data_IF_539082498331
#
_entry.id   IF_539082498331
#
_cell.length_a   1.000
_cell.length_b   1.000
_cell.length_c   1.000
_cell.angle_alpha   90.00
_cell.angle_beta   90.00
_cell.angle_gamma   90.00
#
_symmetry.space_group_name_H-M   'P 1'
#
loop_
_entity.id
_entity.type
_entity.pdbx_description
1 polymer ?
#
# COMPACT_ATOMS: atom_id res chain seq x y z
N UNK A 1 -5.97 11.04 30.81
CA UNK A 1 -5.25 11.33 29.83
C UNK A 1 -5.23 10.73 28.68
N UNK A 2 -5.70 11.40 27.91
CA UNK A 2 -5.63 10.90 26.50
C UNK A 2 -4.74 10.86 25.92
N UNK A 3 -4.07 9.60 25.50
CA UNK A 3 -2.92 9.25 24.19
C UNK A 3 -3.45 9.50 22.98
N UNK A 4 -3.41 10.87 22.33
CA UNK A 4 -3.57 10.64 20.96
C UNK A 4 -2.90 9.21 20.02
N UNK A 5 -4.20 8.75 19.66
CA UNK A 5 -3.55 7.37 18.51
C UNK A 5 -3.02 7.97 17.75
N UNK A 6 -1.51 7.52 17.39
CA UNK A 6 -0.41 8.22 16.43
C UNK A 6 -0.47 7.24 15.25
N UNK A 7 -0.75 8.00 13.92
CA UNK A 7 -0.31 7.12 12.69
C UNK A 7 1.27 7.03 13.06
N UNK A 8 1.89 5.39 12.97
CA UNK A 8 2.81 5.13 12.92
C UNK A 8 3.49 4.58 11.26
N UNK A 9 4.01 4.91 10.91
CA UNK A 9 4.40 4.24 9.45
C UNK A 9 5.37 3.37 9.72
N UNK A 10 5.34 1.88 9.12
CA UNK A 10 6.21 1.16 9.57
C UNK A 10 7.08 1.11 9.21
N UNK A 11 7.85 1.11 7.72
CA UNK A 11 8.73 1.41 6.80
C UNK A 11 9.77 1.93 7.05
N UNK A 12 11.21 1.45 7.16
CA UNK A 12 12.18 2.60 6.74
C UNK A 12 12.12 3.36 5.57
N UNK A 13 12.97 4.98 5.36
CA UNK A 13 13.02 5.29 4.38
C UNK A 13 13.65 4.79 3.19
N UNK A 14 14.92 3.76 3.57
CA UNK A 14 15.19 3.24 2.16
C UNK A 14 14.27 2.00 1.75
N UNK A 15 13.32 1.61 1.99
CA UNK A 15 12.06 1.08 1.43
C UNK A 15 11.55 1.88 0.61
N UNK A 16 11.01 3.10 1.24
CA UNK A 16 10.23 4.14 0.11
C UNK A 16 10.95 4.46 -0.65
N UNK A 17 12.27 5.23 -0.54
CA UNK A 17 13.07 5.26 -1.73
C UNK A 17 13.37 4.20 -2.89
N UNK A 18 13.30 3.10 -2.70
CA UNK A 18 13.01 1.58 -3.15
C UNK A 18 11.56 1.73 -4.46
N UNK A 19 10.44 1.90 -3.37
CA UNK A 19 9.36 2.22 -3.67
C UNK A 19 9.20 3.48 -4.75
N UNK A 20 9.77 4.53 -4.62
CA UNK A 20 10.15 5.68 -5.34
C UNK A 20 10.52 5.09 -6.56
N UNK A 21 11.85 4.71 -6.89
CA UNK A 21 12.32 4.26 -7.95
C UNK A 21 12.04 3.36 -8.87
N UNK A 22 10.75 2.20 -8.13
CA UNK A 22 9.83 0.84 -8.85
C UNK A 22 9.02 1.99 -9.64
N UNK A 23 8.35 3.08 -9.06
CA UNK A 23 6.94 3.71 -9.35
C UNK A 23 7.94 4.47 -10.85
N UNK A 24 9.21 5.33 -10.72
CA UNK A 24 9.41 6.27 -11.91
C UNK A 24 10.21 5.02 -12.97
N UNK A 25 10.53 4.20 -12.66
CA UNK A 25 11.20 3.01 -13.59
C UNK A 25 10.29 2.74 -14.23
N UNK A 26 8.88 2.16 -13.85
CA UNK A 26 7.72 1.53 -14.27
C UNK A 26 6.40 3.13 -15.26
N UNK A 27 6.87 4.19 -14.70
CA UNK A 27 6.51 5.17 -15.50
C UNK A 27 7.33 5.66 -16.79
N UNK A 28 8.52 5.38 -16.69
CA UNK A 28 9.12 5.80 -17.67
C UNK A 28 9.05 4.15 -19.07
N UNK A 29 9.12 3.32 -18.35
CA UNK A 29 8.51 2.26 -19.49
C UNK A 29 7.49 1.82 -19.85
N UNK A 30 6.65 2.59 -18.84
CA UNK A 30 5.21 2.54 -19.49
C UNK A 30 5.06 3.66 -21.10
N UNK A 31 5.57 4.74 -20.84
CA UNK A 31 5.47 6.04 -22.04
C UNK A 31 6.50 5.59 -23.17
N UNK A 32 7.21 4.13 -22.37
CA UNK A 32 8.22 4.26 -24.17
C UNK A 32 7.48 2.76 -24.36
N UNK A 33 6.89 1.89 -23.93
CA UNK A 33 6.13 0.50 -24.74
C UNK A 33 5.05 1.17 -24.78
N UNK A 34 4.37 2.50 -24.35
CA UNK A 34 2.17 2.76 -24.65
C UNK A 34 2.87 3.27 -25.79
N UNK A 35 3.41 4.25 -25.45
CA UNK A 35 2.75 5.51 -25.96
C UNK A 35 1.71 6.33 -26.10
N UNK A 36 1.42 6.28 -27.46
CA UNK A 36 0.13 6.69 -27.63
C UNK A 36 -1.16 5.93 -26.70
N UNK A 37 -1.29 5.33 -26.39
CA UNK A 37 -2.09 4.16 -25.32
C UNK A 37 -1.58 3.90 -23.90
N UNK A 38 -1.05 5.11 -23.50
CA UNK A 38 -0.92 5.14 -21.88
C UNK A 38 -1.98 5.29 -21.18
N UNK A 39 -2.98 5.79 -22.07
CA UNK A 39 -4.18 5.94 -21.31
C UNK A 39 -4.92 4.53 -20.76
N UNK A 40 -4.52 3.19 -21.23
CA UNK A 40 -4.84 1.74 -21.15
C UNK A 40 -3.97 1.52 -19.58
N UNK A 41 -2.98 2.16 -18.93
CA UNK A 41 -1.67 1.93 -18.28
C UNK A 41 -2.51 2.65 -17.30
N UNK A 42 -3.23 4.16 -17.52
CA UNK A 42 -3.90 4.59 -16.23
C UNK A 42 -5.20 3.81 -15.92
N UNK A 43 -5.96 3.32 -16.74
CA UNK A 43 -7.30 2.84 -16.53
C UNK A 43 -7.42 1.38 -15.52
N UNK A 44 -6.34 0.71 -15.89
CA UNK A 44 -5.92 -0.39 -15.18
C UNK A 44 -4.70 -0.16 -13.95
N UNK A 45 -3.89 1.05 -13.92
CA UNK A 45 -3.55 1.51 -12.70
C UNK A 45 -3.94 2.15 -11.52
N UNK A 46 -5.00 2.68 -12.01
CA UNK A 46 -5.97 3.78 -10.96
C UNK A 46 -6.83 2.56 -10.06
N UNK A 47 -7.43 1.67 -10.56
CA UNK A 47 -8.07 0.91 -9.74
C UNK A 47 -7.22 -0.15 -8.65
N UNK A 48 -6.42 -0.19 -9.30
CA UNK A 48 -5.58 -1.26 -8.29
C UNK A 48 -4.75 -0.43 -7.11
N UNK A 49 -4.19 1.01 -7.57
CA UNK A 49 -3.77 2.11 -7.01
C UNK A 49 -4.76 2.53 -5.93
N UNK A 50 -5.89 2.78 -5.85
CA UNK A 50 -7.04 2.54 -4.72
C UNK A 50 -7.29 1.73 -3.99
N UNK A 51 -7.19 0.31 -4.45
CA UNK A 51 -7.57 -0.67 -3.48
C UNK A 51 -6.19 -0.99 -3.12
N UNK A 52 -4.83 -1.26 -3.52
CA UNK A 52 -3.68 -1.12 -2.21
C UNK A 52 -3.95 0.30 -1.29
N UNK A 53 -4.18 1.40 -1.94
CA UNK A 53 -4.12 2.60 -1.02
C UNK A 53 -5.04 1.92 0.22
N UNK A 54 -6.16 1.75 -0.15
CA UNK A 54 -7.55 1.58 0.98
C UNK A 54 -7.14 0.13 1.46
N UNK A 55 -6.79 -0.91 1.08
CA UNK A 55 -6.08 -1.99 1.82
C UNK A 55 -4.76 -1.52 2.96
N UNK A 56 -3.32 -0.99 2.22
CA UNK A 56 -2.59 -0.75 2.99
C UNK A 56 -2.98 0.31 4.26
N UNK A 57 -3.72 1.41 3.91
CA UNK A 57 -3.80 2.44 4.77
C UNK A 57 -4.61 1.54 6.06
N UNK A 58 -6.01 1.06 5.86
CA UNK A 58 -6.56 0.41 6.72
C UNK A 58 -5.69 -0.46 7.78
N UNK A 59 -4.68 -1.61 7.00
CA UNK A 59 -3.39 -2.13 8.00
C UNK A 59 -2.89 -0.87 8.75
N UNK A 60 -2.17 -0.30 8.36
CA UNK A 60 -1.65 0.76 8.88
C UNK A 60 -2.10 1.66 10.29
N UNK A 61 -3.59 2.21 10.21
CA UNK A 61 -4.26 2.50 11.03
C UNK A 61 -4.33 1.61 11.89
N UNK A 62 -4.72 0.38 11.38
CA UNK A 62 -4.66 -0.54 12.86
C UNK A 62 -4.00 -1.18 13.69
N UNK A 63 -2.44 -1.24 13.24
CA UNK A 63 -1.03 -1.75 13.13
C UNK A 63 -1.07 -0.44 14.94
N UNK A 64 -1.52 0.64 14.78
CA UNK A 64 -1.53 1.91 15.86
C UNK A 64 -2.44 1.40 16.67
N UNK A 65 -3.16 0.33 17.08
CA UNK A 65 -4.09 0.30 17.83
C UNK A 65 -3.05 -0.43 18.42
N UNK A 66 -2.47 -1.53 18.34
CA UNK A 66 -1.49 -2.65 18.80
C UNK A 66 -0.61 -1.95 19.93
N UNK A 67 0.74 -0.72 19.15
CA UNK A 67 1.33 -0.39 19.75
C UNK A 67 1.48 0.75 20.74
N UNK A 68 -0.01 0.93 21.84
CA UNK A 68 -0.29 1.66 22.57
C UNK A 68 -0.61 0.66 23.82
N UNK A 69 -0.68 -0.45 23.87
CA UNK A 69 -0.69 -1.15 25.21
C UNK A 69 -0.58 -2.44 24.62
N UNK A 70 0.17 -3.58 25.10
CA UNK A 70 0.30 -4.74 24.53
C UNK A 70 -0.69 -5.42 26.03
N UNK A 71 -1.17 -4.36 27.07
CA UNK A 71 -1.47 -5.36 28.30
C UNK A 71 -3.58 -4.87 28.25
N UNK A 72 -4.08 -4.60 27.36
CA UNK A 72 -5.72 -5.00 26.71
C UNK A 72 -6.28 -6.20 26.00
N UNK A 73 -4.55 -7.13 25.81
CA UNK A 73 -5.37 -8.16 25.56
C UNK A 73 -5.83 -8.83 26.17
N UNK A 74 -6.40 -8.97 27.13
CA UNK A 74 -6.95 -9.59 28.15
C UNK A 74 -8.26 -8.71 28.03
N UNK A 75 -9.08 -8.54 27.39
CA UNK A 75 -10.51 -8.50 27.28
C UNK A 75 -10.87 -8.87 26.65
N UNK A 76 -12.10 -10.48 26.77
CA UNK A 76 -12.79 -11.43 26.12
C UNK A 76 -12.79 -11.30 24.96
N UNK A 77 -12.28 -12.53 24.30
CA UNK A 77 -12.26 -14.10 24.13
C UNK A 77 -12.77 -14.14 22.71
N UNK A 78 -13.64 -12.87 22.45
CA UNK A 78 -14.24 -13.62 20.77
C UNK A 78 -13.93 -12.62 19.45
N UNK A 79 -13.86 -11.46 19.78
CA UNK A 79 -13.39 -10.78 18.77
C UNK A 79 -12.08 -10.27 18.24
N UNK A 80 -10.89 -10.97 18.96
CA UNK A 80 -9.66 -10.51 18.68
C UNK A 80 -9.21 -11.47 17.48
N UNK A 81 -9.38 -12.62 17.75
CA UNK A 81 -9.34 -14.32 16.75
C UNK A 81 -9.97 -13.55 15.82
N UNK A 82 -10.52 -13.22 15.18
CA UNK A 82 -11.58 -13.02 14.10
C UNK A 82 -10.82 -12.22 13.89
N UNK A 83 -10.25 -11.26 13.82
CA UNK A 83 -9.32 -9.76 13.79
C UNK A 83 -8.76 -10.48 12.70
N UNK A 84 -8.14 -10.74 13.97
CA UNK A 84 -6.18 -11.54 13.40
C UNK A 84 -6.34 -12.55 12.45
N UNK A 85 -7.17 -13.12 12.75
CA UNK A 85 -7.26 -14.28 10.89
C UNK A 85 -7.95 -13.26 10.19
N UNK A 86 -8.56 -12.24 10.10
CA UNK A 86 -8.63 -11.85 8.40
C UNK A 86 -7.47 -11.05 8.38
N UNK A 87 -6.61 -10.20 9.22
CA UNK A 87 -5.50 -9.90 8.54
C UNK A 87 -4.77 -10.53 8.16
N UNK A 88 -4.53 -11.95 8.73
CA UNK A 88 -3.42 -13.04 7.56
C UNK A 88 -4.27 -13.47 6.34
N UNK A 89 -5.70 -13.39 6.59
CA UNK A 89 -6.50 -13.74 4.85
C UNK A 89 -6.08 -12.86 4.18
N UNK A 90 -5.95 -11.50 4.36
CA UNK A 90 -6.16 -10.27 3.95
C UNK A 90 -4.61 -10.48 3.30
N UNK A 91 -3.81 -10.42 4.00
CA UNK A 91 -2.03 -10.73 3.25
C UNK A 91 -1.83 -12.21 2.83
N UNK A 92 -2.43 -12.89 3.17
CA UNK A 92 -2.41 -13.92 1.98
C UNK A 92 -3.19 -13.84 0.90
N UNK A 93 -4.32 -12.95 0.59
CA UNK A 93 -4.77 -12.69 -0.28
C UNK A 93 -4.29 -11.69 -1.23
N UNK A 94 -3.77 -10.53 -0.81
CA UNK A 94 -2.46 -9.69 -0.98
C UNK A 94 -1.36 -10.30 -2.15
N UNK A 95 -0.49 -11.57 -1.38
CA UNK A 95 0.40 -12.37 -1.38
C UNK A 95 -0.26 -13.05 -2.64
N UNK A 96 -1.50 -13.39 -3.02
CA UNK A 96 -1.69 -14.93 -4.03
C UNK A 96 -2.01 -13.82 -5.07
N UNK A 97 -2.72 -12.86 -5.01
CA UNK A 97 -3.29 -12.05 -6.16
C UNK A 97 -1.64 -11.69 -6.27
N UNK A 98 -1.07 -11.00 -6.00
CA UNK A 98 0.15 -10.02 -6.08
C UNK A 98 0.91 -11.21 -7.28
N UNK A 99 1.28 -12.46 -6.71
CA UNK A 99 1.97 -13.67 -7.32
C UNK A 99 0.87 -14.18 -8.38
N UNK A 100 -0.04 -14.42 -8.26
CA UNK A 100 -1.14 -15.39 -9.41
C UNK A 100 -1.69 -14.38 -10.52
N UNK A 101 -2.06 -13.15 -10.06
CA UNK A 101 -3.13 -12.61 -10.89
C UNK A 101 -2.08 -12.22 -11.93
N UNK A 102 -0.67 -11.76 -12.32
CA UNK A 102 0.11 -11.55 -12.82
C UNK A 102 0.09 -12.83 -14.08
N UNK A 103 0.39 -13.89 -13.65
CA UNK A 103 0.64 -15.38 -14.50
C UNK A 103 -0.75 -15.57 -14.95
N UNK A 104 -2.04 -15.94 -14.46
CA UNK A 104 -3.17 -15.83 -14.87
C UNK A 104 -3.57 -14.78 -16.11
N UNK A 105 -2.82 -13.50 -15.80
CA UNK A 105 -3.13 -12.31 -17.07
C UNK A 105 -2.41 -12.85 -18.32
N UNK A 106 -0.98 -13.79 -17.92
CA UNK A 106 -0.60 -14.04 -19.20
C UNK A 106 -0.54 -15.20 -19.72
N UNK A 107 -1.86 -16.33 -19.47
CA UNK A 107 -2.41 -17.41 -20.47
C UNK A 107 -3.66 -16.27 -21.43
N UNK A 108 -4.55 -15.39 -20.58
CA UNK A 108 -5.21 -14.91 -21.51
C UNK A 108 -5.45 -13.73 -22.25
N UNK A 109 -4.33 -12.84 -21.67
CA UNK A 109 -4.19 -11.34 -22.68
C UNK A 109 -3.38 -11.23 -23.78
N UNK A 110 -3.20 -10.34 -24.34
CA UNK A 110 -2.00 -10.14 -25.53
C UNK A 110 -1.02 -9.38 -24.54
N UNK A 111 0.19 -9.63 -25.31
CA UNK A 111 1.79 -9.91 -24.84
C UNK A 111 1.47 -8.07 -24.34
N UNK A 112 0.60 -7.36 -25.15
CA UNK A 112 1.45 -5.67 -24.85
C UNK A 112 0.44 -5.59 -23.32
N UNK A 113 -0.17 -6.36 -23.45
CA UNK A 113 -1.68 -5.91 -22.02
C UNK A 113 -0.77 -6.27 -20.93
N UNK A 114 0.34 -7.67 -21.49
CA UNK A 114 0.66 -8.32 -20.02
C UNK A 114 1.80 -7.21 -19.31
N UNK A 115 2.76 -6.50 -19.96
CA UNK A 115 3.23 -5.44 -20.10
C UNK A 115 2.76 -4.23 -18.78
N UNK A 116 1.63 -3.86 -19.90
CA UNK A 116 0.30 -2.80 -19.51
C UNK A 116 0.17 -3.24 -17.95
N UNK A 117 -0.29 -4.43 -17.47
CA UNK A 117 -0.46 -5.32 -16.10
C UNK A 117 0.17 -5.36 -14.69
N UNK A 118 1.69 -5.56 -15.91
CA UNK A 118 2.88 -5.59 -14.77
C UNK A 118 3.39 -4.51 -14.11
N UNK A 119 3.26 -3.24 -15.02
CA UNK A 119 3.77 -1.81 -14.81
C UNK A 119 2.42 -0.85 -14.24
N UNK A 120 1.90 -1.03 -14.49
CA UNK A 120 0.24 -0.92 -13.61
C UNK A 120 0.05 -1.45 -12.23
N UNK A 121 0.95 -3.08 -11.87
CA UNK A 121 0.39 -3.06 -10.79
C UNK A 121 2.11 -2.88 -9.91
N UNK A 122 3.00 -2.46 -10.83
CA UNK A 122 3.92 -1.99 -10.14
C UNK A 122 3.67 -0.65 -9.29
N UNK A 123 2.82 -0.32 -10.08
CA UNK A 123 2.64 1.60 -9.83
C UNK A 123 1.60 1.35 -8.68
N UNK A 124 0.73 0.47 -8.89
CA UNK A 124 -0.47 -0.18 -7.94
C UNK A 124 -0.24 -0.30 -6.52
N UNK A 125 1.27 -0.88 -6.57
CA UNK A 125 1.58 -1.43 -5.01
C UNK A 125 2.51 -0.52 -4.36
N UNK A 126 3.37 0.19 -5.52
CA UNK A 126 4.05 0.94 -4.55
C UNK A 126 4.19 2.49 -4.42
N UNK A 127 3.06 3.15 -5.44
CA UNK A 127 2.39 4.16 -5.26
C UNK A 127 2.04 4.84 -3.93
N UNK A 128 0.76 3.68 -3.23
CA UNK A 128 0.61 3.93 -2.31
C UNK A 128 1.20 4.19 -1.07
N UNK A 129 2.05 3.71 -1.24
CA UNK A 129 3.62 3.92 -0.48
C UNK A 129 3.94 4.91 -0.12
N UNK A 130 4.10 5.56 -1.46
CA UNK A 130 4.71 7.17 -1.05
C UNK A 130 3.77 7.91 -0.29
N UNK A 131 2.21 7.98 -0.90
CA UNK A 131 1.37 8.61 -0.40
C UNK A 131 1.24 8.36 0.92
N UNK A 132 0.92 7.03 1.81
CA UNK A 132 1.40 7.26 3.21
C UNK A 132 2.23 7.66 3.91
N UNK A 133 3.67 7.25 3.03
CA UNK A 133 4.68 8.36 3.83
C UNK A 133 4.64 10.11 3.51
N UNK A 134 4.05 10.41 2.93
CA UNK A 134 3.88 11.97 2.57
C UNK A 134 3.14 11.90 3.41
N UNK A 135 1.80 11.37 3.49
CA UNK A 135 0.75 11.76 4.95
C UNK A 135 1.24 11.36 6.61
N UNK A 136 2.23 10.47 6.66
CA UNK A 136 2.66 10.24 7.60
C UNK A 136 3.72 11.74 7.87
N UNK A 137 4.29 11.77 7.06
CA UNK A 137 5.79 12.92 7.44
C UNK A 137 5.03 14.55 7.79
N UNK A 138 3.85 14.69 6.69
CA UNK A 138 2.98 15.96 6.88
C UNK A 138 2.49 15.65 8.44
N UNK A 139 1.88 14.48 8.88
CA UNK A 139 1.63 14.36 10.27
C UNK A 139 2.47 14.80 11.25
N UNK A 140 3.69 14.51 10.91
CA UNK A 140 4.96 14.43 12.07
C UNK A 140 5.34 15.91 12.16
N UNK A 141 5.48 16.41 10.96
CA UNK A 141 5.77 17.68 10.92
C UNK A 141 5.00 18.96 11.68
N UNK A 142 3.42 18.59 11.43
CA UNK A 142 2.55 19.40 12.12
C UNK A 142 2.53 19.63 13.50
N UNK A 143 2.65 17.99 13.67
CA UNK A 143 3.07 17.63 15.66
C UNK A 143 4.31 18.33 16.00
N UNK A 144 5.49 18.52 15.24
CA UNK A 144 6.54 18.72 16.09
C UNK A 144 6.54 20.09 15.62
N UNK A 145 6.24 20.95 14.51
CA UNK A 145 6.29 22.23 14.66
C UNK A 145 5.54 23.32 15.49
N UNK A 146 4.23 22.57 16.06
CA UNK A 146 3.82 23.17 17.08
C UNK A 146 4.16 23.21 18.61
N UNK A 147 5.26 22.67 18.81
CA UNK A 147 6.12 22.89 20.17
C UNK A 147 6.96 23.99 20.34
N UNK A 148 7.08 24.97 18.97
CA UNK A 148 7.89 26.11 19.23
C UNK A 148 7.21 27.53 19.10
N UNK A 149 6.13 27.82 20.29
CA UNK A 149 5.83 28.97 20.39
C UNK A 149 5.50 29.12 22.35
#
# INVERSE_FOLDING_TARGET
>A
MNSKKTFQYPYSFRWILLSFILVCVSLILAIIVLGIKIHLFIIISLPQFLLFLAIKYRLYTSLDVVDGNPLLFFGEGEDVEKRSSLYTVMLIFLAFFGFALPFILLFVMEPLMWFVSLLSFIVGINGPELILYLIYFQKRKIRFGSKSL
#
